data_IF_081507219311
#
_entry.id   IF_081507219311
#
_cell.length_a   1.000
_cell.length_b   1.000
_cell.length_c   1.000
_cell.angle_alpha   90.00
_cell.angle_beta   90.00
_cell.angle_gamma   90.00
#
_symmetry.space_group_name_H-M   'P 1'
#
loop_
_entity.id
_entity.type
_entity.pdbx_description
1 polymer ?
#
# COMPACT_ATOMS: atom_id res chain seq x y z
N UNK A 1 7.55 -4.55 12.94
CA UNK A 1 6.93 -6.22 13.25
C UNK A 1 8.08 -6.79 13.49
N UNK A 2 7.75 -7.70 14.08
CA UNK A 2 8.90 -9.22 13.91
C UNK A 2 9.60 -9.73 13.02
N UNK A 3 10.80 -9.11 12.03
CA UNK A 3 11.17 -9.92 10.52
C UNK A 3 10.95 -11.09 10.54
N UNK A 4 10.94 -11.98 11.37
CA UNK A 4 11.07 -13.57 11.87
C UNK A 4 9.49 -14.15 11.09
N UNK A 5 8.78 -12.70 11.17
CA UNK A 5 7.01 -13.18 11.01
C UNK A 5 6.56 -12.88 9.81
N UNK A 6 7.46 -11.44 9.33
CA UNK A 6 7.17 -11.14 8.07
C UNK A 6 7.58 -11.80 7.18
N UNK A 7 8.86 -12.62 7.29
CA UNK A 7 9.92 -13.53 6.06
C UNK A 7 8.86 -14.73 6.07
N UNK A 8 8.38 -14.82 6.49
CA UNK A 8 7.27 -16.08 6.77
C UNK A 8 5.91 -16.03 5.66
N UNK A 9 5.88 -14.39 5.44
CA UNK A 9 5.19 -13.84 4.68
C UNK A 9 5.39 -14.14 2.93
N UNK A 10 6.34 -14.19 2.83
CA UNK A 10 7.10 -14.34 1.21
C UNK A 10 6.73 -15.49 0.61
N UNK A 11 5.23 -15.90 0.48
CA UNK A 11 4.33 -16.22 -0.18
C UNK A 11 4.79 -15.96 -1.75
N UNK A 12 4.85 -16.85 -3.03
CA UNK A 12 5.31 -16.00 -4.05
C UNK A 12 4.26 -15.61 -4.65
N UNK A 13 4.36 -14.22 -5.24
CA UNK A 13 3.13 -13.02 -6.12
C UNK A 13 3.62 -13.40 -7.28
N UNK A 14 3.03 -13.98 -8.55
CA UNK A 14 2.87 -13.65 -9.57
C UNK A 14 1.88 -12.86 -10.07
N UNK A 15 2.54 -11.28 -10.59
CA UNK A 15 1.39 -10.20 -11.24
C UNK A 15 0.74 -10.93 -12.30
N UNK A 16 1.22 -11.96 -13.42
CA UNK A 16 -0.14 -12.36 -14.31
C UNK A 16 -1.16 -13.19 -14.34
N UNK A 17 -1.16 -13.65 -12.74
CA UNK A 17 -2.28 -14.85 -11.90
C UNK A 17 -2.95 -13.76 -11.10
N UNK A 18 -2.78 -12.79 -11.33
CA UNK A 18 -3.17 -11.41 -10.82
C UNK A 18 -4.27 -11.11 -11.60
N UNK A 19 -4.10 -11.07 -12.76
CA UNK A 19 -5.01 -10.09 -13.42
C UNK A 19 -6.46 -10.50 -13.48
N UNK A 20 -7.45 -9.23 -13.81
CA UNK A 20 -8.50 -9.30 -13.38
C UNK A 20 -9.12 -9.48 -12.25
N UNK A 21 -8.41 -9.56 -11.04
CA UNK A 21 -8.72 -10.05 -9.68
C UNK A 21 -9.19 -8.58 -9.01
N UNK A 22 -10.21 -8.29 -8.35
CA UNK A 22 -10.33 -7.52 -7.51
C UNK A 22 -9.19 -6.74 -6.78
N UNK A 23 -8.90 -5.39 -6.83
CA UNK A 23 -7.95 -4.86 -5.64
C UNK A 23 -8.26 -3.58 -5.34
N UNK A 24 -7.66 -3.11 -4.06
CA UNK A 24 -7.00 -1.88 -3.57
C UNK A 24 -6.27 -1.15 -3.31
N UNK A 25 -5.75 -0.13 -3.70
CA UNK A 25 -4.81 0.55 -4.03
C UNK A 25 -4.52 1.18 -2.78
N UNK A 26 -3.42 1.31 -2.33
CA UNK A 26 -2.74 2.81 -1.42
C UNK A 26 -1.72 3.86 -2.14
N UNK A 27 -1.62 4.34 -2.03
CA UNK A 27 -1.23 5.76 -2.53
C UNK A 27 -0.21 6.45 -1.35
N UNK A 28 0.86 6.63 -1.26
CA UNK A 28 1.66 7.44 -0.65
C UNK A 28 2.87 8.07 -1.74
N UNK A 29 2.04 9.32 -1.70
CA UNK A 29 3.17 10.42 -2.19
C UNK A 29 4.25 11.15 -2.12
N UNK A 30 5.26 11.58 -2.30
CA UNK A 30 6.36 11.96 -1.78
C UNK A 30 6.64 13.38 -2.52
N UNK A 31 6.49 14.40 -1.32
CA UNK A 31 6.30 15.78 -1.39
C UNK A 31 7.40 16.58 -2.11
N UNK A 32 8.72 15.62 -1.91
CA UNK A 32 10.20 16.31 -2.75
C UNK A 32 11.27 14.88 -2.61
N UNK A 33 11.46 14.59 -1.60
CA UNK A 33 12.63 13.61 -1.13
C UNK A 33 12.49 12.59 -0.34
N UNK A 34 10.61 11.66 0.17
CA UNK A 34 10.68 10.75 -0.13
C UNK A 34 10.12 9.88 -1.25
N UNK A 35 10.21 8.49 -0.96
CA UNK A 35 9.85 7.54 -2.33
C UNK A 35 8.02 7.47 -2.23
N UNK A 36 7.67 7.69 -3.58
CA UNK A 36 6.43 7.40 -4.01
C UNK A 36 6.41 6.19 -3.99
N UNK A 37 5.11 5.58 -3.04
CA UNK A 37 5.06 4.17 -2.83
C UNK A 37 3.48 3.80 -3.48
N UNK A 38 3.00 2.90 -4.27
CA UNK A 38 1.87 2.53 -4.77
C UNK A 38 1.76 1.24 -4.37
N UNK A 39 1.08 0.87 -3.80
CA UNK A 39 0.48 -0.85 -3.34
C UNK A 39 -0.83 -1.00 -3.33
N UNK A 40 -1.16 -2.55 -3.81
CA UNK A 40 -2.66 -3.11 -4.54
C UNK A 40 -2.16 -4.08 -3.75
N UNK A 41 -3.70 -4.58 -2.87
CA UNK A 41 -3.70 -5.62 -2.01
C UNK A 41 -4.83 -6.49 -2.69
N UNK A 42 -4.75 -7.52 -2.96
CA UNK A 42 -5.48 -8.15 -3.32
C UNK A 42 -6.38 -9.42 -2.36
N UNK A 43 -7.79 -9.08 -2.01
CA UNK A 43 -8.22 -9.88 -1.06
C UNK A 43 -8.42 -11.55 -1.40
N UNK A 44 -8.53 -12.65 -0.47
CA UNK A 44 -8.52 -13.72 -0.46
C UNK A 44 -10.00 -14.13 -1.23
N UNK A 45 -10.25 -15.01 -2.06
CA UNK A 45 -10.74 -16.06 -2.75
C UNK A 45 -10.99 -16.92 -2.90
N UNK A 46 -12.23 -17.74 -2.67
CA UNK A 46 -12.57 -18.90 -2.47
C UNK A 46 -11.63 -20.10 -2.81
N UNK A 47 -11.14 -21.12 -1.80
CA UNK A 47 -9.63 -21.72 -1.80
C UNK A 47 -8.82 -21.32 -2.00
N UNK A 48 -8.59 -20.05 -1.71
CA UNK A 48 -6.78 -18.96 -1.57
C UNK A 48 -7.14 -17.77 -0.19
N UNK A 49 -6.84 -18.78 0.77
CA UNK A 49 -7.07 -17.49 1.92
C UNK A 49 -6.08 -16.48 2.33
N UNK A 50 -5.14 -16.08 1.20
CA UNK A 50 -3.81 -15.36 0.95
C UNK A 50 -4.80 -13.49 0.98
N UNK A 51 -4.19 -12.65 1.39
CA UNK A 51 -3.89 -11.12 0.85
C UNK A 51 -2.38 -10.83 -0.04
N UNK A 52 -2.69 -11.38 -1.45
CA UNK A 52 -1.89 -11.03 -2.00
C UNK A 52 -1.24 -9.55 -2.03
N UNK A 53 0.29 -8.68 -1.95
CA UNK A 53 0.72 -7.53 -2.30
C UNK A 53 1.76 -7.24 -3.63
N UNK A 54 1.33 -6.30 -4.45
CA UNK A 54 1.95 -5.92 -5.07
C UNK A 54 2.62 -4.32 -5.03
N UNK A 55 3.32 -3.99 -4.52
CA UNK A 55 3.97 -2.91 -4.63
C UNK A 55 4.74 -2.46 -5.66
N UNK A 56 4.91 -1.34 -5.89
CA UNK A 56 5.64 -0.12 -6.72
C UNK A 56 6.14 1.06 -6.21
N UNK A 57 7.42 1.15 -6.09
CA UNK A 57 8.11 2.39 -6.01
C UNK A 57 8.88 3.02 -6.60
N UNK A 58 8.86 4.58 -6.60
CA UNK A 58 9.95 5.55 -7.46
C UNK A 58 10.94 6.25 -6.76
N UNK A 59 11.95 6.87 -7.49
CA UNK A 59 12.63 7.86 -6.76
C UNK A 59 12.43 8.56 -8.18
N UNK A 60 13.11 10.07 -7.97
CA UNK A 60 13.48 10.67 -9.16
C UNK A 60 14.85 10.20 -9.63
N UNK A 61 15.21 10.36 -10.87
CA UNK A 61 16.76 9.52 -11.32
C UNK A 61 17.59 10.04 -11.34
N UNK A 62 17.39 11.69 -11.02
CA UNK A 62 18.60 12.07 -10.93
C UNK A 62 19.31 12.74 -9.39
N UNK A 63 18.17 11.63 -8.38
CA UNK A 63 18.68 11.87 -7.16
C UNK A 63 19.11 10.37 -6.70
N UNK A 64 19.49 9.50 -7.24
CA UNK A 64 19.37 8.00 -6.98
C UNK A 64 20.76 8.42 -6.53
N UNK A 65 21.80 8.30 -6.92
CA UNK A 65 23.04 8.14 -6.59
C UNK A 65 23.59 8.96 -5.68
N UNK A 66 23.19 10.26 -5.74
CA UNK A 66 23.45 11.04 -3.56
C UNK A 66 22.43 10.29 -2.43
N UNK A 67 21.63 9.71 -3.25
CA UNK A 67 20.82 8.84 -2.37
C UNK A 67 21.03 7.34 -1.68
N UNK A 68 21.92 7.14 -2.45
CA UNK A 68 22.37 5.22 -2.17
C UNK A 68 24.11 6.17 -1.26
N UNK A 69 24.82 7.10 -1.57
CA UNK A 69 25.53 7.56 -0.52
C UNK A 69 25.19 7.76 0.42
N UNK A 70 23.61 8.80 0.56
CA UNK A 70 23.46 9.41 2.16
C UNK A 70 23.14 8.89 2.45
N UNK A 71 22.34 7.67 2.31
CA UNK A 71 21.13 6.77 3.25
C UNK A 71 21.82 5.17 3.30
N UNK A 72 22.67 5.16 2.61
CA UNK A 72 23.23 3.73 3.05
C UNK A 72 22.50 2.66 2.39
N UNK A 73 21.38 3.04 1.14
CA UNK A 73 20.20 2.10 0.89
C UNK A 73 20.69 1.91 -0.13
N UNK A 74 20.97 0.38 -1.01
CA UNK A 74 21.20 -0.11 -2.28
C UNK A 74 20.21 0.39 -3.44
N UNK A 75 19.54 1.80 -3.57
CA UNK A 75 18.63 1.82 -4.43
C UNK A 75 19.30 2.06 -6.07
N UNK A 76 20.43 1.57 -6.35
CA UNK A 76 20.72 1.39 -7.72
C UNK A 76 21.05 0.08 -7.85
N UNK A 77 20.89 -0.92 -6.80
CA UNK A 77 20.47 -2.26 -7.04
C UNK A 77 19.50 -2.55 -7.44
N UNK A 78 18.14 -1.79 -6.61
CA UNK A 78 16.97 -2.57 -6.61
C UNK A 78 16.21 -1.84 -7.74
N UNK A 79 17.28 -0.93 -8.42
CA UNK A 79 16.16 0.10 -9.78
C UNK A 79 16.83 -1.21 -10.58
N UNK A 80 18.21 -1.69 -10.94
CA UNK A 80 18.54 -2.58 -11.70
C UNK A 80 17.96 -4.37 -11.78
N UNK A 81 17.25 -4.47 -10.51
CA UNK A 81 16.69 -6.05 -10.41
C UNK A 81 14.86 -5.41 -10.96
N UNK A 82 14.82 -4.14 -10.72
CA UNK A 82 13.52 -3.92 -11.31
C UNK A 82 12.35 -3.71 -9.99
N UNK A 83 12.79 -3.63 -8.91
CA UNK A 83 12.58 -3.28 -7.48
C UNK A 83 11.99 -2.00 -7.11
N UNK A 84 12.60 -1.40 -7.51
CA UNK A 84 12.54 0.24 -7.59
C UNK A 84 12.73 0.88 -9.50
N UNK A 85 11.59 1.75 -9.31
CA UNK A 85 11.42 2.38 -10.71
C UNK A 85 12.04 4.26 -10.12
N UNK A 86 12.28 4.52 -11.35
CA UNK A 86 12.67 6.01 -11.43
C UNK A 86 11.94 6.85 -12.48
N UNK A 87 11.80 8.15 -12.36
CA UNK A 87 10.91 9.41 -13.27
C UNK A 87 12.47 10.19 -13.62
N UNK A 88 12.24 10.20 -14.74
CA UNK A 88 12.67 11.29 -14.82
C UNK A 88 13.02 12.68 -14.45
N UNK A 89 14.16 13.11 -14.92
CA UNK A 89 14.62 14.45 -13.58
C UNK A 89 15.05 14.31 -12.22
N UNK A 90 14.43 15.02 -11.23
CA UNK A 90 15.20 15.56 -10.01
C UNK A 90 13.81 15.50 -9.21
N UNK A 91 12.43 15.57 -9.77
CA UNK A 91 11.26 15.10 -8.93
C UNK A 91 10.29 14.60 -9.46
N UNK A 92 9.57 13.85 -8.50
CA UNK A 92 8.83 12.67 -9.26
C UNK A 92 7.43 13.68 -10.54
N UNK A 93 7.06 12.85 -11.10
CA UNK A 93 6.44 13.36 -12.14
C UNK A 93 4.68 12.84 -11.71
N UNK A 94 4.13 12.98 -10.89
CA UNK A 94 2.78 12.78 -11.36
C UNK A 94 2.01 12.29 -12.57
N UNK A 95 2.29 12.54 -13.43
CA UNK A 95 1.72 12.28 -14.54
C UNK A 95 2.14 10.92 -15.41
N UNK A 96 3.91 10.48 -14.85
CA UNK A 96 3.97 9.09 -15.13
C UNK A 96 3.42 7.92 -14.04
N UNK A 97 3.51 8.92 -12.52
CA UNK A 97 2.37 7.70 -11.71
C UNK A 97 1.12 7.40 -11.77
N UNK A 98 0.35 8.70 -12.58
CA UNK A 98 -0.74 8.33 -13.24
C UNK A 98 -1.12 7.68 -14.09
N UNK A 99 0.02 7.66 -15.47
CA UNK A 99 -0.25 6.92 -16.92
C UNK A 99 0.36 5.42 -15.88
N UNK A 100 0.92 4.73 -15.49
CA UNK A 100 1.40 3.49 -14.66
C UNK A 100 -0.12 3.09 -13.70
N UNK A 101 -0.80 3.86 -13.09
CA UNK A 101 -2.10 3.35 -12.59
C UNK A 101 -2.82 2.77 -13.16
N UNK A 102 -2.61 4.23 -14.52
CA UNK A 102 -3.89 3.71 -15.56
C UNK A 102 -3.52 2.39 -16.15
N UNK A 103 -2.24 2.14 -16.52
CA UNK A 103 -2.01 1.00 -17.17
C UNK A 103 -2.62 -0.45 -16.40
N UNK A 104 -1.95 -0.59 -14.94
CA UNK A 104 -2.66 -1.09 -13.73
C UNK A 104 -3.82 -1.54 -13.97
N UNK A 105 -4.60 -0.46 -14.20
CA UNK A 105 -6.25 -0.87 -14.31
C UNK A 105 -6.88 -1.28 -15.12
N UNK A 106 -5.82 -1.41 -16.34
CA UNK A 106 -6.12 -2.09 -17.81
C UNK A 106 -6.26 -4.03 -17.42
N UNK A 107 -4.77 -4.13 -16.44
CA UNK A 107 -4.42 -5.40 -16.36
C UNK A 107 -5.54 -5.94 -14.90
N UNK A 108 -5.69 -5.15 -14.07
CA UNK A 108 -6.50 -5.08 -12.66
C UNK A 108 -7.93 -4.62 -11.88
N UNK A 109 -8.52 -5.87 -11.50
CA UNK A 109 -9.94 -4.75 -11.18
C UNK A 109 -9.77 -3.56 -9.97
N UNK A 110 -8.93 -2.50 -9.79
CA UNK A 110 -9.00 -1.43 -8.93
C UNK A 110 -9.98 -0.83 -8.17
N UNK A 111 -10.61 -1.57 -7.34
CA UNK A 111 -11.75 -0.75 -6.16
C UNK A 111 -11.58 0.58 -6.00
N UNK A 112 -11.24 0.69 -5.63
CA UNK A 112 -10.49 1.92 -4.41
C UNK A 112 -9.14 2.04 -4.28
N UNK A 113 -8.41 3.42 -4.79
CA UNK A 113 -7.11 4.11 -4.01
C UNK A 113 -7.41 4.62 -2.71
N UNK A 114 -6.84 4.51 -1.90
CA UNK A 114 -6.18 5.12 -0.51
C UNK A 114 -5.09 6.36 -0.99
N UNK A 115 -5.39 7.17 -0.36
CA UNK A 115 -4.20 7.98 -0.70
C UNK A 115 -4.10 9.32 0.95
N UNK A 116 -3.40 9.73 1.19
CA UNK A 116 -3.21 10.69 2.22
C UNK A 116 -4.08 12.10 2.50
N UNK A 117 -5.02 12.40 2.67
CA UNK A 117 -5.76 13.30 2.62
C UNK A 117 -5.22 14.89 2.87
N UNK A 118 -3.65 15.28 3.29
CA UNK A 118 -2.97 16.03 2.83
C UNK A 118 -2.13 16.56 1.93
N UNK A 119 -2.25 15.55 0.50
CA UNK A 119 -1.39 15.22 0.01
C UNK A 119 -2.03 15.85 -1.32
N UNK A 120 -1.37 15.49 -2.37
CA UNK A 120 -1.65 15.84 -3.77
C UNK A 120 -2.70 16.66 -4.49
N UNK A 121 -3.73 17.06 -4.43
CA UNK A 121 -4.83 17.57 -4.95
C UNK A 121 -4.94 17.36 -6.27
N UNK A 122 -4.19 17.61 -7.25
CA UNK A 122 -4.18 17.91 -8.50
C UNK A 122 -4.09 16.03 -9.02
N UNK A 123 -3.33 15.42 -8.23
CA UNK A 123 -3.06 13.61 -8.18
C UNK A 123 -4.07 13.21 -8.28
N UNK A 124 -5.24 13.46 -7.12
CA UNK A 124 -6.24 13.21 -6.51
C UNK A 124 -7.29 13.61 -7.78
N UNK A 125 -7.96 14.50 -8.56
CA UNK A 125 -8.33 14.92 -9.75
C UNK A 125 -8.15 14.11 -11.12
N UNK A 126 -6.61 14.31 -11.22
CA UNK A 126 -6.06 13.30 -12.48
C UNK A 126 -6.82 11.81 -12.09
N UNK A 127 -6.47 10.92 -11.08
CA UNK A 127 -7.08 9.66 -11.01
C UNK A 127 -8.61 9.50 -11.03
N UNK A 128 -9.03 10.74 -10.36
CA UNK A 128 -10.78 10.79 -10.48
C UNK A 128 -11.23 10.72 -12.43
N UNK A 129 -10.68 11.66 -12.62
CA UNK A 129 -10.45 12.12 -14.16
C UNK A 129 -10.48 10.72 -15.12
N UNK A 130 -9.16 10.11 -14.79
CA UNK A 130 -9.10 8.44 -14.84
C UNK A 130 -10.08 7.55 -14.80
N UNK A 131 -11.39 7.91 -13.95
CA UNK A 131 -12.23 6.95 -13.74
C UNK A 131 -11.90 6.32 -12.36
N UNK A 132 -10.81 6.48 -11.38
CA UNK A 132 -10.62 5.72 -10.30
C UNK A 132 -11.45 6.63 -9.00
N UNK A 133 -12.39 5.45 -8.36
CA UNK A 133 -12.56 6.12 -6.92
C UNK A 133 -11.42 5.99 -5.86
N UNK A 134 -11.11 7.37 -6.02
CA UNK A 134 -10.19 7.84 -4.60
C UNK A 134 -10.38 8.51 -3.51
N UNK A 135 -9.82 8.00 -2.25
CA UNK A 135 -10.97 7.82 -1.40
C UNK A 135 -9.75 8.31 -0.20
N UNK A 136 -10.36 9.80 0.70
CA UNK A 136 -9.07 10.56 1.40
C UNK A 136 -8.99 9.45 2.73
N UNK A 137 -7.31 9.27 3.34
CA UNK A 137 -6.93 8.41 4.67
C UNK A 137 -6.46 9.19 5.64
N UNK A 138 -6.42 9.04 6.52
CA UNK A 138 -6.02 9.84 7.72
C UNK A 138 -4.85 9.27 8.27
N UNK A 139 -3.35 9.67 8.23
CA UNK A 139 -2.22 8.63 8.16
C UNK A 139 -2.02 9.09 10.30
N UNK A 140 -3.18 9.83 11.12
CA UNK A 140 -3.18 9.70 12.55
C UNK A 140 -3.61 8.61 13.14
N UNK A 141 -3.65 8.53 14.44
CA UNK A 141 -4.10 7.44 15.18
C UNK A 141 -5.35 6.30 14.74
N UNK A 142 -6.31 7.64 14.81
CA UNK A 142 -7.79 6.86 14.57
C UNK A 142 -7.67 6.00 13.62
N UNK A 143 -7.18 6.53 12.02
CA UNK A 143 -7.91 5.77 11.16
C UNK A 143 -6.34 4.85 10.98
N UNK A 144 -5.39 5.10 11.23
CA UNK A 144 -4.00 4.27 11.10
C UNK A 144 -4.11 2.75 12.21
N UNK A 145 -5.01 2.77 13.01
CA UNK A 145 -4.75 1.93 14.10
C UNK A 145 -5.78 0.46 14.08
N UNK A 146 -6.86 0.42 13.32
CA UNK A 146 -7.41 -0.67 12.91
C UNK A 146 -6.78 -1.36 11.66
N UNK A 147 -6.25 -1.04 10.67
CA UNK A 147 -5.71 -1.42 9.46
C UNK A 147 -4.15 -2.07 9.69
N UNK A 148 -3.51 -1.41 10.44
CA UNK A 148 -2.36 -1.30 11.21
C UNK A 148 -2.57 -3.16 12.13
N UNK A 149 -3.14 -2.88 13.10
CA UNK A 149 -3.81 -4.42 13.83
C UNK A 149 -3.94 -4.82 13.25
N UNK A 150 -4.61 -5.03 12.23
CA UNK A 150 -5.21 -6.12 11.26
C UNK A 150 -4.01 -6.71 10.11
N UNK A 151 -3.59 -5.67 9.93
CA UNK A 151 -1.99 -6.58 9.04
C UNK A 151 -0.81 -7.20 9.80
N UNK A 152 -0.95 -6.76 11.27
CA UNK A 152 0.03 -7.61 12.10
C UNK A 152 -0.76 -8.97 13.04
N UNK A 153 -2.08 -8.95 13.01
CA UNK A 153 -2.83 -10.53 12.44
C UNK A 153 -2.83 -11.32 11.49
N UNK A 154 -2.87 -10.26 10.57
CA UNK A 154 -2.44 -11.19 9.01
C UNK A 154 -0.95 -12.00 8.61
N UNK A 155 -0.15 -11.05 9.00
CA UNK A 155 1.09 -11.74 9.33
C UNK A 155 1.42 -12.54 10.05
N UNK A 156 0.93 -12.39 11.69
CA UNK A 156 0.79 -13.65 12.15
C UNK A 156 0.57 -14.89 12.14
N UNK A 157 -1.20 -15.08 10.99
CA UNK A 157 -1.47 -15.79 10.19
C UNK A 157 -0.97 -16.21 9.25
N UNK A 158 0.00 -16.19 8.96
CA UNK A 158 0.86 -15.88 7.33
C UNK A 158 -0.39 -15.47 6.52
N UNK A 159 -1.09 -15.10 6.54
CA UNK A 159 -2.09 -14.43 5.09
C UNK A 159 -1.63 -13.47 4.06
N UNK A 160 -0.72 -12.94 4.80
CA UNK A 160 0.00 -12.11 3.72
C UNK A 160 0.86 -13.00 2.77
N UNK A 161 0.55 -12.62 1.11
CA UNK A 161 2.02 -12.99 0.57
C UNK A 161 2.53 -11.93 -0.55
N UNK A 162 3.73 -11.67 0.09
CA UNK A 162 4.28 -10.10 -0.77
C UNK A 162 5.49 -10.47 -1.19
N UNK A 163 5.59 -11.35 -1.67
CA UNK A 163 6.55 -11.91 -2.58
C UNK A 163 8.20 -11.98 -2.25
N UNK A 164 8.38 -11.70 -0.76
CA UNK A 164 9.92 -11.41 -0.61
C UNK A 164 10.39 -9.62 -0.91
N UNK A 165 9.29 -8.96 -1.74
CA UNK A 165 9.86 -7.66 -1.98
C UNK A 165 10.61 -7.30 -1.18
N UNK A 166 11.95 -6.88 -1.60
CA UNK A 166 13.12 -6.25 -0.77
C UNK A 166 12.62 -5.07 -0.44
N UNK A 167 12.17 -3.65 -1.01
CA UNK A 167 12.03 -2.54 -0.71
C UNK A 167 10.65 -2.65 0.34
N UNK A 168 9.76 -3.40 0.07
CA UNK A 168 8.84 -3.29 1.10
C UNK A 168 9.44 -3.90 2.37
N UNK A 169 10.18 -4.92 2.46
CA UNK A 169 10.61 -5.80 3.49
C UNK A 169 11.77 -4.90 4.58
N UNK A 170 12.41 -3.84 3.70
CA UNK A 170 13.40 -3.26 4.38
C UNK A 170 12.66 -1.86 4.59
N UNK A 171 11.38 -1.40 4.34
CA UNK A 171 10.53 -0.52 5.04
C UNK A 171 9.64 -1.24 6.05
N UNK A 172 9.40 -2.28 5.92
CA UNK A 172 8.85 -2.86 7.17
C UNK A 172 9.64 -3.38 8.16
N UNK A 173 10.94 -3.39 8.07
CA UNK A 173 11.83 -3.51 8.94
C UNK A 173 12.37 -2.08 9.68
N UNK A 174 12.21 -1.24 8.85
CA UNK A 174 12.32 0.68 9.19
C UNK A 174 10.87 1.02 10.56
N UNK A 175 9.89 0.23 10.26
CA UNK A 175 8.72 0.10 11.40
C UNK A 175 9.17 0.19 12.65
N UNK A 176 8.49 1.39 13.05
CA UNK A 176 8.77 0.90 14.87
C UNK A 176 7.13 1.37 15.09
N UNK A 177 6.26 1.00 16.31
CA UNK A 177 5.20 1.14 16.55
C UNK A 177 5.05 2.57 18.13
N UNK A 178 4.19 3.06 17.44
CA UNK A 178 4.05 4.30 18.23
C UNK A 178 2.63 4.13 18.61
N UNK A 179 2.40 4.01 20.40
CA UNK A 179 1.58 3.64 20.94
C UNK A 179 0.32 4.84 21.25
N UNK A 180 -0.55 5.52 21.32
CA UNK A 180 -1.16 7.02 21.65
C UNK A 180 -1.66 6.71 23.30
N UNK A 181 -2.40 7.41 24.38
CA UNK A 181 -3.15 7.05 25.86
C UNK A 181 -3.88 6.06 25.56
N UNK A 182 -4.81 6.04 24.57
CA UNK A 182 -5.50 5.56 24.48
C UNK A 182 -5.69 3.82 24.17
N UNK A 183 -4.34 3.07 23.67
CA UNK A 183 -3.63 2.43 23.22
C UNK A 183 -4.04 1.96 21.40
N UNK A 184 -4.04 3.18 21.10
CA UNK A 184 -4.20 2.75 19.27
C UNK A 184 -3.09 2.93 18.80
N UNK A 185 -2.58 2.28 18.00
CA UNK A 185 -1.36 1.93 17.48
C UNK A 185 -1.24 3.01 16.37
N UNK A 186 -0.09 3.21 15.66
CA UNK A 186 0.11 3.12 14.09
C UNK A 186 1.31 3.19 13.81
N UNK A 187 2.11 2.91 12.32
CA UNK A 187 3.30 3.01 12.21
C UNK A 187 4.08 4.53 11.93
N UNK A 188 5.10 4.12 12.52
CA UNK A 188 6.21 5.58 12.68
C UNK A 188 7.48 4.71 12.30
N UNK A 189 8.23 6.02 12.15
CA UNK A 189 9.79 5.57 11.85
C UNK A 189 10.41 5.98 13.39
N UNK A 190 11.76 5.21 13.73
CA UNK A 190 12.41 5.63 14.85
C UNK A 190 13.00 6.94 14.41
N UNK A 191 13.86 6.32 13.33
CA UNK A 191 14.64 8.13 12.92
C UNK A 191 13.90 9.02 11.47
N UNK A 192 13.92 9.87 11.20
CA UNK A 192 13.49 11.15 10.14
C UNK A 192 13.82 9.77 9.09
N UNK A 193 15.54 9.79 8.86
CA UNK A 193 15.86 9.28 7.88
C UNK A 193 15.20 8.03 7.25
N UNK A 194 14.69 7.24 8.17
CA UNK A 194 13.84 5.81 7.60
C UNK A 194 12.82 6.39 6.84
N UNK A 195 12.70 5.28 5.75
CA UNK A 195 11.64 4.89 4.86
C UNK A 195 10.68 3.91 4.74
N UNK A 196 8.84 4.31 5.60
CA UNK A 196 7.96 3.33 5.54
C UNK A 196 6.92 4.03 4.80
N UNK A 197 7.27 4.36 3.50
CA UNK A 197 5.88 5.19 2.82
C UNK A 197 5.20 3.83 1.92
N UNK A 198 6.09 2.77 1.67
CA UNK A 198 5.51 0.95 1.10
C UNK A 198 4.38 0.57 2.56
N UNK A 199 4.88 0.73 3.39
CA UNK A 199 4.14 0.35 4.66
C UNK A 199 2.91 1.16 4.67
N UNK A 200 3.36 2.23 5.05
CA UNK A 200 1.89 3.14 4.85
C UNK A 200 1.06 3.49 3.55
N UNK A 201 1.76 2.87 2.45
CA UNK A 201 0.60 2.59 1.36
C UNK A 201 -0.09 1.04 1.63
N UNK A 202 0.70 0.46 1.70
CA UNK A 202 0.21 -1.05 2.33
C UNK A 202 -1.15 -0.84 3.07
N UNK A 203 -1.10 -0.29 4.33
CA UNK A 203 -2.14 -0.25 5.81
C UNK A 203 -3.32 0.50 4.86
N UNK A 204 -3.26 1.55 4.13
CA UNK A 204 -3.63 2.31 3.25
C UNK A 204 -4.91 1.54 2.72
N UNK A 205 -4.03 0.31 1.36
CA UNK A 205 -5.03 -0.54 0.64
C UNK A 205 -5.45 -1.45 1.52
N UNK A 206 -4.77 -2.47 2.42
CA UNK A 206 -5.64 -3.23 3.46
C UNK A 206 -6.96 -2.56 4.19
N UNK A 207 -6.57 -1.11 4.68
CA UNK A 207 -8.23 -0.46 4.76
C UNK A 207 -9.32 -0.85 3.99
N UNK A 208 -8.95 -0.32 2.95
CA UNK A 208 -10.18 -0.24 1.93
C UNK A 208 -10.41 -1.58 1.12
N UNK A 209 -9.58 -2.53 1.70
CA UNK A 209 -9.86 -4.01 1.26
C UNK A 209 -10.78 -4.32 2.60
N UNK A 210 -10.45 -3.96 3.66
CA UNK A 210 -11.18 -4.90 4.75
C UNK A 210 -12.71 -4.05 4.83
N UNK A 211 -12.79 -2.89 4.50
CA UNK A 211 -13.78 -2.38 4.70
C UNK A 211 -15.00 -2.16 3.84
N UNK A 212 -14.38 -2.97 2.63
CA UNK A 212 -15.38 -3.40 1.10
C UNK A 212 -15.86 -4.30 1.52
N UNK A 213 -15.28 -5.87 2.26
CA UNK A 213 -15.56 -6.82 2.92
C UNK A 213 -16.92 -6.81 3.62
N UNK A 214 -16.50 -5.95 4.89
CA UNK A 214 -18.02 -5.68 5.75
C UNK A 214 -19.22 -4.91 5.08
N UNK A 215 -19.26 -4.24 3.46
CA UNK A 215 -20.12 -3.74 3.15
C UNK A 215 -20.85 -5.54 2.62
N UNK A 216 -20.27 -5.94 1.74
CA UNK A 216 -20.85 -7.18 1.14
C UNK A 216 -21.35 -8.27 1.71
N UNK A 217 -20.77 -8.59 2.90
CA UNK A 217 -21.55 -9.07 4.15
C UNK A 217 -22.44 -8.61 4.82
N UNK A 218 -22.96 -7.16 4.58
CA UNK A 218 -24.11 -6.46 4.88
C UNK A 218 -25.62 -6.93 4.61
N UNK A 219 -25.32 -7.47 3.46
CA UNK A 219 -26.71 -7.97 2.37
C UNK A 219 -27.75 -8.57 2.49
N UNK A 220 -27.50 -9.37 3.65
CA UNK A 220 -28.47 -10.37 4.27
C UNK A 220 -29.88 -9.72 5.14
N UNK A 221 -29.79 -8.42 5.41
CA UNK A 221 -30.57 -8.42 6.40
C UNK A 221 -31.59 -7.74 5.61
N UNK A 222 -31.72 -7.36 4.11
CA UNK A 222 -32.76 -6.50 3.03
C UNK A 222 -33.41 -7.58 2.33
N UNK A 223 -33.02 -8.81 2.86
CA UNK A 223 -34.16 -9.92 2.28
C UNK A 223 -35.40 -10.54 3.71
N UNK A 224 -35.06 -10.16 4.45
CA UNK A 224 -36.36 -10.83 5.83
C UNK A 224 -36.96 -9.17 5.60
N UNK A 225 -37.80 -9.48 5.11
CA UNK A 225 -39.52 -8.00 5.22
C UNK A 225 -39.67 -8.14 6.48
N UNK A 226 -39.86 -6.94 6.68
CA UNK A 226 -40.08 -6.57 8.32
C UNK A 226 -41.87 -7.45 8.94
N UNK A 227 -41.07 -8.35 9.48
CA UNK A 227 -42.89 -9.02 10.20
C UNK A 227 -43.17 -8.01 10.81
N UNK A 228 -44.10 -7.07 11.01
CA UNK A 228 -45.02 -6.08 11.92
C UNK A 228 -46.00 -7.65 12.03
N UNK A 229 -46.03 -7.33 13.74
CA UNK A 229 -46.83 -7.82 14.28
C UNK A 229 -47.87 -7.03 14.93
#
# INVERSE_FOLDING_TARGET
MPMDTWEKCAHPVDPDLLKGRVCFGGLDLSSTTDITAFVLVFPPVEGDDKYYVLPYFWLPEETLDLRVRRDHVPYDIWRQQGYLLTTEGNVIHYGFIKKFIEDLGQDYNIQEIAFDRWGAVQMVQNLEGAGFTVVPFGQGFKDMSPPTKELMKLALEKRIAHGGHPVLSWMMDNIHIRTDPAGNIKPDKAKSTEKIDGAVAMIMALYRCIRHKGVSEKSVYDERGLLAF
#
